data_IF_206489220344
#
_entry.id   IF_206489220344
#
_cell.length_a   1.000
_cell.length_b   1.000
_cell.length_c   1.000
_cell.angle_alpha   90.00
_cell.angle_beta   90.00
_cell.angle_gamma   90.00
#
_symmetry.space_group_name_H-M   'P 1'
#
loop_
_entity.id
_entity.type
_entity.pdbx_description
1 polymer ?
#
# COMPACT_ATOMS: atom_id res chain seq x y z
N UNK A 1 -19.33 -42.30 11.82
CA UNK A 1 -18.05 -42.72 10.66
C UNK A 1 -19.43 -42.57 9.74
N UNK A 2 -19.56 -41.13 8.75
CA UNK A 2 -19.17 -40.06 8.53
C UNK A 2 -19.87 -39.08 7.51
N UNK A 3 -20.00 -37.79 8.17
CA UNK A 3 -20.99 -36.98 7.84
C UNK A 3 -20.32 -35.76 7.03
N UNK A 4 -19.52 -35.28 6.36
CA UNK A 4 -19.41 -33.55 5.73
C UNK A 4 -20.55 -33.46 5.03
N UNK A 5 -20.97 -32.19 5.71
CA UNK A 5 -22.06 -31.24 4.99
C UNK A 5 -21.09 -30.72 3.69
N UNK A 6 -21.71 -30.69 2.95
CA UNK A 6 -20.72 -29.89 1.47
C UNK A 6 -22.05 -28.57 1.47
N UNK A 7 -21.04 -27.40 1.57
CA UNK A 7 -21.58 -26.15 1.17
C UNK A 7 -21.96 -26.31 -0.45
N UNK A 8 -23.32 -25.64 -0.55
CA UNK A 8 -23.85 -25.25 -2.01
C UNK A 8 -24.26 -24.17 -1.95
N UNK A 9 -23.36 -23.11 -2.35
CA UNK A 9 -23.44 -21.43 -2.44
C UNK A 9 -23.34 -21.76 -4.12
N UNK A 10 -24.54 -22.09 -4.63
CA UNK A 10 -24.84 -21.38 -6.19
C UNK A 10 -25.70 -20.19 -5.82
N UNK A 11 -25.84 -19.67 -4.83
CA UNK A 11 -27.24 -18.72 -4.74
C UNK A 11 -26.60 -17.62 -5.96
N UNK A 12 -27.18 -17.46 -6.81
CA UNK A 12 -27.12 -16.50 -8.29
C UNK A 12 -27.65 -14.91 -7.52
N UNK A 13 -26.60 -14.08 -7.77
CA UNK A 13 -26.74 -13.10 -7.25
C UNK A 13 -27.43 -12.46 -8.38
N UNK A 14 -28.85 -12.07 -7.99
CA UNK A 14 -30.27 -11.13 -8.62
C UNK A 14 -29.38 -10.40 -8.50
N UNK A 15 -29.10 -9.52 -10.29
CA UNK A 15 -28.89 -8.48 -10.23
C UNK A 15 -30.01 -7.24 -9.53
N UNK A 16 -29.83 -7.01 -8.02
CA UNK A 16 -30.97 -5.96 -7.86
C UNK A 16 -30.12 -4.56 -8.20
N UNK A 17 -31.49 -4.08 -8.81
CA UNK A 17 -31.31 -2.71 -9.22
C UNK A 17 -31.36 -1.67 -8.29
N UNK A 18 -30.07 -1.30 -8.02
CA UNK A 18 -30.27 -0.32 -6.77
C UNK A 18 -30.62 1.02 -7.21
N UNK A 19 -32.08 1.01 -6.20
CA UNK A 19 -32.88 2.11 -6.58
C UNK A 19 -32.20 3.51 -5.36
N UNK A 20 -31.34 3.70 -5.06
CA UNK A 20 -31.01 4.62 -4.76
C UNK A 20 -31.83 6.17 -4.74
N UNK A 21 -32.33 6.31 -4.05
CA UNK A 21 -33.52 7.69 -3.78
C UNK A 21 -32.28 8.52 -3.77
N UNK A 22 -32.00 9.91 -5.03
CA UNK A 22 -31.70 10.83 -5.09
C UNK A 22 -32.66 11.45 -4.06
N UNK A 23 -32.35 12.29 -3.08
CA UNK A 23 -32.75 13.61 -2.64
C UNK A 23 -31.42 14.41 -2.29
N UNK A 24 -30.61 15.35 -2.66
CA UNK A 24 -29.32 15.94 -2.40
C UNK A 24 -29.34 16.74 -3.23
N UNK A 25 -29.25 18.08 -3.59
CA UNK A 25 -29.55 19.47 -4.08
C UNK A 25 -28.31 19.29 -4.07
N UNK A 26 -27.00 19.86 -5.15
CA UNK A 26 -25.75 20.13 -4.83
C UNK A 26 -25.88 21.49 -4.90
N UNK A 27 -25.22 22.07 -3.68
CA UNK A 27 -25.05 23.24 -3.47
C UNK A 27 -23.51 23.54 -4.77
N UNK A 28 -24.37 24.71 -5.01
CA UNK A 28 -23.32 25.21 -6.61
C UNK A 28 -21.90 25.56 -5.19
N UNK A 29 -20.99 25.48 -5.45
CA UNK A 29 -19.71 25.62 -5.40
C UNK A 29 -19.27 26.62 -6.79
N UNK A 30 -19.06 27.78 -6.05
CA UNK A 30 -18.65 28.86 -7.08
C UNK A 30 -17.31 28.99 -6.84
N UNK A 31 -16.29 28.43 -7.94
CA UNK A 31 -14.93 28.72 -8.36
C UNK A 31 -14.47 29.77 -7.68
N UNK A 32 -13.34 29.52 -6.47
CA UNK A 32 -12.39 30.02 -6.36
C UNK A 32 -11.71 30.27 -7.34
N UNK A 33 -11.25 31.89 -7.44
CA UNK A 33 -9.95 32.20 -8.51
C UNK A 33 -8.76 31.23 -8.40
N UNK A 34 -8.55 30.89 -9.80
CA UNK A 34 -6.69 29.85 -9.84
C UNK A 34 -5.52 30.95 -9.34
N UNK A 35 -5.40 30.56 -8.34
CA UNK A 35 -4.21 30.76 -7.58
C UNK A 35 -3.25 29.64 -8.05
N UNK A 36 -1.98 29.82 -8.91
CA UNK A 36 -1.39 28.89 -9.79
C UNK A 36 0.08 29.04 -7.99
N UNK A 37 -0.69 27.41 -7.04
CA UNK A 37 -0.17 26.78 -6.14
C UNK A 37 1.38 26.21 -6.73
N UNK A 38 2.03 26.63 -7.62
CA UNK A 38 3.54 26.34 -8.00
C UNK A 38 3.89 25.89 -6.64
N UNK A 39 4.13 24.79 -6.53
CA UNK A 39 5.24 24.24 -5.12
C UNK A 39 6.38 24.51 -5.84
N UNK A 40 6.88 25.54 -6.40
CA UNK A 40 8.56 26.01 -6.31
C UNK A 40 8.90 25.17 -5.16
N UNK A 41 9.37 24.14 -4.73
CA UNK A 41 10.04 23.70 -4.14
C UNK A 41 11.43 24.77 -3.88
N UNK A 42 11.53 26.09 -2.97
CA UNK A 42 12.60 26.32 -2.43
C UNK A 42 13.82 25.67 -2.40
N UNK A 43 14.76 25.17 -3.41
CA UNK A 43 16.02 24.54 -3.23
C UNK A 43 16.78 25.04 -1.85
N UNK A 44 16.30 24.39 -0.95
CA UNK A 44 16.82 25.49 0.29
C UNK A 44 18.42 24.83 0.34
N UNK A 45 19.13 24.67 -0.64
CA UNK A 45 20.84 25.02 -0.68
C UNK A 45 21.51 24.16 0.16
N UNK A 46 20.92 22.68 0.28
CA UNK A 46 21.96 21.82 1.10
C UNK A 46 22.61 21.23 -0.16
N UNK A 47 24.19 21.64 0.10
CA UNK A 47 25.11 21.83 -0.41
C UNK A 47 25.13 20.25 -1.15
N UNK A 48 24.67 19.86 -2.52
CA UNK A 48 24.82 18.34 -2.90
C UNK A 48 26.50 17.48 -2.50
N UNK A 49 26.37 17.35 -1.82
CA UNK A 49 27.39 16.21 -1.66
C UNK A 49 28.23 15.59 -3.15
N UNK A 50 29.00 15.74 -3.51
CA UNK A 50 29.41 15.06 -4.76
C UNK A 50 29.44 13.78 -4.53
N UNK A 51 28.40 13.01 -4.84
CA UNK A 51 28.58 11.60 -4.53
C UNK A 51 29.27 10.66 -5.47
N UNK A 52 30.19 11.28 -6.36
CA UNK A 52 31.10 10.50 -7.12
C UNK A 52 30.31 10.47 -8.62
N UNK A 53 31.31 9.72 -9.37
CA UNK A 53 30.54 9.15 -10.71
C UNK A 53 29.23 8.03 -10.51
N UNK A 54 28.27 8.31 -11.41
CA UNK A 54 26.92 7.04 -11.24
C UNK A 54 27.82 5.36 -11.11
N UNK A 55 27.69 4.92 -10.09
CA UNK A 55 28.12 3.78 -10.49
C UNK A 55 27.17 2.51 -11.56
N UNK A 56 27.97 1.84 -12.47
CA UNK A 56 27.37 1.66 -13.68
C UNK A 56 25.96 0.00 -13.25
N UNK A 57 25.92 -0.04 -12.03
CA UNK A 57 24.79 -1.03 -11.61
C UNK A 57 24.16 -0.92 -10.79
N UNK A 58 23.17 -1.36 -10.97
CA UNK A 58 22.08 -1.02 -9.53
C UNK A 58 22.34 -1.97 -8.65
N UNK A 59 23.65 -2.78 -8.23
CA UNK A 59 23.67 -3.60 -7.25
C UNK A 59 24.75 -2.35 -6.50
N UNK A 60 25.77 -1.78 -7.21
CA UNK A 60 26.44 -0.66 -7.00
C UNK A 60 25.77 0.49 -6.20
N UNK A 61 24.27 0.79 -7.19
CA UNK A 61 23.85 2.07 -6.13
C UNK A 61 23.06 1.86 -5.01
N UNK A 62 22.83 0.30 -4.48
CA UNK A 62 22.09 -0.02 -3.30
C UNK A 62 23.06 0.16 -2.31
N UNK A 63 22.35 1.06 -1.24
CA UNK A 63 22.94 1.26 0.32
C UNK A 63 22.43 0.39 0.97
N UNK A 64 22.80 0.00 1.84
CA UNK A 64 22.17 -0.39 3.51
C UNK A 64 22.46 -0.09 4.80
N UNK A 65 21.58 0.53 5.50
CA UNK A 65 21.43 0.61 6.65
C UNK A 65 21.40 0.02 7.40
N UNK A 66 21.97 -0.75 8.94
CA UNK A 66 21.20 -1.19 9.44
C UNK A 66 20.76 -0.56 10.86
N UNK A 67 20.09 -1.00 12.01
CA UNK A 67 19.84 -0.26 12.89
C UNK A 67 19.48 -1.46 13.74
N UNK A 68 20.34 -1.25 15.14
CA UNK A 68 19.34 -2.02 16.19
C UNK A 68 18.63 -1.49 16.78
N UNK A 69 17.38 -2.40 17.03
CA UNK A 69 16.48 -2.59 18.10
C UNK A 69 16.32 -2.99 19.18
N UNK A 70 17.74 -3.81 19.60
CA UNK A 70 17.60 -4.44 20.91
C UNK A 70 17.45 -3.26 22.53
N UNK A 71 16.85 -4.05 22.91
CA UNK A 71 16.05 -5.40 23.32
C UNK A 71 14.95 -5.86 22.91
N UNK A 72 14.68 -4.95 21.95
CA UNK A 72 13.17 -5.22 21.39
C UNK A 72 13.69 -5.89 20.14
N UNK A 73 12.67 -6.81 19.43
CA UNK A 73 12.71 -7.60 18.24
C UNK A 73 11.69 -7.20 17.13
N UNK A 74 12.23 -7.40 16.23
CA UNK A 74 10.93 -6.59 14.85
C UNK A 74 9.93 -7.72 14.78
N UNK A 75 8.55 -7.86 15.11
CA UNK A 75 7.66 -8.72 14.47
C UNK A 75 7.25 -8.21 12.86
N UNK A 76 7.50 -9.12 11.84
CA UNK A 76 7.02 -9.09 10.36
C UNK A 76 5.53 -10.02 10.19
N UNK A 77 5.68 -11.25 11.44
CA UNK A 77 4.50 -11.76 10.88
C UNK A 77 2.94 -10.99 11.54
N UNK A 78 2.32 -10.96 10.22
CA UNK A 78 0.39 -10.48 11.16
C UNK A 78 0.26 -12.12 11.54
N UNK A 79 -0.85 -11.60 11.89
CA UNK A 79 -1.66 -12.79 12.94
C UNK A 79 -3.02 -13.53 12.44
N UNK A 80 -2.93 -12.69 10.91
CA UNK A 80 -3.63 -13.05 10.20
C UNK A 80 -3.65 -14.65 9.16
N UNK A 81 -5.41 -15.32 8.89
CA UNK A 81 -4.88 -16.05 7.80
C UNK A 81 -4.46 -15.93 6.51
N UNK A 82 -5.21 -14.59 6.40
CA UNK A 82 -4.95 -13.92 4.75
C UNK A 82 -4.27 -13.03 5.33
N UNK A 83 -3.44 -12.61 5.98
CA UNK A 83 -2.14 -11.33 6.59
C UNK A 83 -1.14 -11.78 7.01
N UNK A 84 -0.35 -12.30 6.09
CA UNK A 84 0.94 -12.85 6.54
C UNK A 84 1.56 -11.87 6.88
N UNK A 85 1.89 -10.48 6.68
CA UNK A 85 3.13 -9.90 6.78
C UNK A 85 2.77 -8.64 7.37
N UNK A 86 3.67 -7.84 8.13
CA UNK A 86 3.34 -6.26 8.16
C UNK A 86 4.69 -6.09 8.51
N UNK A 87 5.38 -5.61 7.20
CA UNK A 87 6.55 -4.92 7.00
C UNK A 87 6.74 -3.73 7.67
N UNK A 88 7.89 -3.57 8.42
CA UNK A 88 8.58 -2.33 8.54
C UNK A 88 8.28 -0.69 7.18
N UNK A 89 7.82 0.26 7.95
CA UNK A 89 7.31 0.87 6.55
C UNK A 89 7.88 2.37 6.63
N UNK A 90 8.33 3.06 5.36
CA UNK A 90 9.19 4.02 5.47
C UNK A 90 8.45 4.86 4.99
N UNK A 91 8.17 6.37 5.64
CA UNK A 91 7.77 7.62 4.61
C UNK A 91 9.07 8.44 4.40
N UNK A 92 9.34 8.60 3.29
CA UNK A 92 10.30 9.62 3.16
C UNK A 92 10.16 11.55 3.53
N UNK A 93 10.89 11.96 4.11
CA UNK A 93 10.23 13.67 4.54
C UNK A 93 11.89 14.63 4.06
N UNK A 94 11.61 15.66 3.72
CA UNK A 94 12.61 16.63 3.52
C UNK A 94 13.72 16.25 4.76
N UNK A 95 15.19 16.37 4.47
CA UNK A 95 16.30 15.87 5.29
C UNK A 95 16.76 14.15 6.28
N UNK A 96 15.41 13.23 5.80
CA UNK A 96 15.48 11.99 6.00
C UNK A 96 13.46 11.13 5.78
N UNK A 97 13.33 10.54 7.16
CA UNK A 97 12.15 9.72 6.78
C UNK A 97 11.83 9.02 8.32
N UNK A 98 10.79 8.71 8.33
CA UNK A 98 10.43 8.38 9.54
C UNK A 98 10.13 6.60 9.19
N UNK A 99 10.53 5.91 9.99
CA UNK A 99 10.17 4.47 10.08
C UNK A 99 9.45 3.91 10.78
N UNK A 100 8.41 2.66 10.20
CA UNK A 100 6.91 2.82 11.62
C UNK A 100 8.03 0.76 11.45
N UNK A 101 8.12 0.54 12.16
CA UNK A 101 7.81 -0.93 12.97
C UNK A 101 7.41 -1.52 14.03
N UNK A 102 7.12 -3.19 13.57
CA UNK A 102 6.30 -3.94 14.85
C UNK A 102 7.21 -4.14 15.59
N UNK A 103 7.34 -4.05 17.03
CA UNK A 103 7.56 -4.84 17.83
C UNK A 103 6.70 -6.51 18.11
N UNK A 104 7.78 -7.59 18.61
CA UNK A 104 6.75 -8.49 19.13
C UNK A 104 6.18 -8.52 20.20
N UNK A 105 6.74 -7.55 21.19
CA UNK A 105 5.78 -7.45 22.61
C UNK A 105 4.34 -6.41 22.28
N UNK A 106 3.72 -6.68 21.12
CA UNK A 106 2.48 -5.33 20.57
C UNK A 106 2.59 -4.25 20.35
N UNK A 107 3.81 -3.57 20.36
CA UNK A 107 3.74 -2.23 20.24
C UNK A 107 4.30 -1.93 18.70
N UNK A 108 3.73 -0.94 18.04
CA UNK A 108 4.04 -0.08 17.07
C UNK A 108 5.09 0.92 17.40
N UNK A 109 6.47 0.87 16.83
CA UNK A 109 7.59 1.77 16.94
C UNK A 109 7.47 2.73 15.73
N UNK A 110 7.87 4.75 15.74
CA UNK A 110 8.21 5.49 14.75
C UNK A 110 9.64 5.59 15.17
N UNK A 111 10.68 5.15 14.08
CA UNK A 111 11.98 5.66 14.60
C UNK A 111 12.08 6.58 13.54
N UNK A 112 12.58 8.23 14.05
CA UNK A 112 12.87 9.01 13.01
C UNK A 112 14.23 8.61 12.29
N UNK A 113 14.72 8.84 11.30
CA UNK A 113 15.35 8.87 10.41
C UNK A 113 15.98 10.27 9.70
N UNK A 114 17.80 10.80 9.56
CA UNK A 114 18.27 11.71 8.79
C UNK A 114 18.65 11.18 7.39
N UNK A 115 19.11 11.91 6.68
CA UNK A 115 18.92 12.02 5.34
C UNK A 115 20.42 10.91 5.07
N UNK A 116 20.72 10.02 6.45
CA UNK A 116 21.89 9.24 5.64
C UNK A 116 20.57 7.66 6.57
N UNK A 117 19.69 7.84 6.36
CA UNK A 117 19.44 6.73 6.91
C UNK A 117 19.39 6.03 8.34
N UNK A 118 19.77 7.36 9.23
CA UNK A 118 20.84 6.68 10.44
C UNK A 118 19.90 7.36 11.28
N UNK A 119 19.56 6.41 12.51
CA UNK A 119 18.76 6.60 13.71
C UNK A 119 18.93 8.13 14.00
N UNK A 120 17.81 9.50 14.00
CA UNK A 120 17.73 10.80 14.68
C UNK A 120 17.14 10.95 15.70
N UNK A 121 16.52 10.33 16.58
CA UNK A 121 16.18 10.42 17.70
C UNK A 121 15.12 9.13 18.37
N UNK A 122 14.75 9.55 19.43
CA UNK A 122 13.87 8.57 20.08
C UNK A 122 12.77 8.13 19.53
N UNK A 123 12.44 6.70 19.26
CA UNK A 123 11.06 5.86 19.08
C UNK A 123 9.96 6.97 19.57
N UNK A 124 8.76 7.04 18.61
CA UNK A 124 7.67 7.26 19.41
C UNK A 124 6.66 6.25 19.05
N UNK A 125 5.85 6.25 20.01
CA UNK A 125 5.35 4.22 20.44
C UNK A 125 4.03 4.50 20.62
N UNK A 126 3.12 3.64 19.80
CA UNK A 126 1.84 3.26 20.12
C UNK A 126 1.60 1.70 20.43
N UNK A 127 0.64 1.55 20.99
CA UNK A 127 0.12 0.48 21.66
C UNK A 127 -1.04 -0.07 20.62
N UNK A 128 -0.58 -1.26 19.48
CA UNK A 128 -1.53 -1.82 18.57
C UNK A 128 0.04 -3.15 18.63
N UNK A 129 -1.45 -4.16 18.02
CA UNK A 129 -0.70 -5.23 17.45
C UNK A 129 -0.23 -5.30 15.93
N UNK A 130 -0.91 -5.06 14.95
CA UNK A 130 -0.48 -4.61 13.78
C UNK A 130 0.18 -3.37 13.30
N UNK A 131 0.91 -2.96 12.55
CA UNK A 131 0.82 -2.12 11.54
C UNK A 131 0.67 -1.84 10.43
N UNK A 132 -0.58 -1.14 10.02
CA UNK A 132 -1.07 -1.32 8.92
C UNK A 132 -1.17 -0.20 7.98
N UNK A 133 -0.34 1.07 8.44
CA UNK A 133 -0.06 2.29 7.43
C UNK A 133 1.16 3.17 7.47
N UNK A 134 1.83 3.62 7.54
CA UNK A 134 2.17 4.93 7.88
C UNK A 134 2.19 6.10 6.18
N UNK A 135 1.95 7.27 6.87
CA UNK A 135 2.04 8.87 5.95
C UNK A 135 2.88 9.72 6.59
N UNK A 136 3.75 10.10 6.52
CA UNK A 136 4.53 11.61 6.93
C UNK A 136 4.25 12.54 6.33
N UNK A 137 4.18 13.83 6.68
CA UNK A 137 3.89 15.13 6.12
C UNK A 137 4.77 16.51 7.19
N UNK A 138 5.04 17.53 6.50
CA UNK A 138 5.82 18.72 7.35
C UNK A 138 5.64 18.60 8.86
N UNK A 139 4.01 18.44 8.78
CA UNK A 139 3.31 18.74 9.73
C UNK A 139 3.41 17.57 11.17
N UNK A 140 4.00 16.37 10.98
CA UNK A 140 4.18 15.01 11.59
C UNK A 140 3.85 14.30 10.44
N UNK A 141 3.23 12.75 11.26
CA UNK A 141 2.53 11.83 10.84
C UNK A 141 1.59 11.20 10.98
N UNK A 142 1.00 10.11 10.41
CA UNK A 142 0.06 9.24 10.88
C UNK A 142 0.43 7.53 11.06
N UNK A 143 0.15 6.64 11.81
CA UNK A 143 0.25 5.14 11.48
C UNK A 143 -1.03 4.71 11.56
N UNK A 144 -1.60 3.70 10.83
CA UNK A 144 -2.42 3.08 10.84
C UNK A 144 -2.28 1.79 11.33
N UNK A 145 -3.09 1.47 12.69
CA UNK A 145 -2.87 0.20 13.03
C UNK A 145 -3.93 -0.53 13.45
N UNK A 146 -4.05 -2.48 13.67
CA UNK A 146 -4.40 -3.12 14.36
C UNK A 146 -4.65 -3.25 15.75
N UNK A 147 -5.78 -3.17 16.38
CA UNK A 147 -6.32 -3.42 18.10
C UNK A 147 -7.10 -4.16 18.58
N UNK A 148 -6.51 -5.08 19.37
CA UNK A 148 -7.16 -5.83 20.18
C UNK A 148 -7.82 -6.99 19.47
N UNK A 149 -9.07 -7.24 19.41
CA UNK A 149 -9.54 -8.38 17.85
C UNK A 149 -10.13 -7.92 16.78
N UNK A 150 -10.46 -6.95 17.00
CA UNK A 150 -11.76 -5.97 15.90
C UNK A 150 -11.66 -4.66 15.76
N UNK A 151 -10.09 -4.01 16.02
CA UNK A 151 -10.28 -2.30 15.81
C UNK A 151 -9.29 -2.60 14.44
N UNK A 152 -9.51 -1.33 13.81
CA UNK A 152 -8.52 -0.69 13.03
C UNK A 152 -8.48 1.10 13.36
N UNK A 153 -7.63 1.33 14.04
CA UNK A 153 -7.46 3.01 14.30
C UNK A 153 -6.33 3.93 13.27
N UNK A 154 -6.46 5.26 13.85
CA UNK A 154 -5.99 6.30 12.65
C UNK A 154 -5.05 7.00 14.34
N UNK A 155 -3.72 7.04 14.42
CA UNK A 155 -3.51 7.56 15.51
C UNK A 155 -1.83 8.74 15.35
N UNK A 156 -2.69 9.58 14.88
CA UNK A 156 -1.66 11.28 14.64
C UNK A 156 -0.65 11.70 15.58
N UNK A 157 0.46 11.99 15.27
CA UNK A 157 1.68 12.78 15.77
C UNK A 157 1.78 14.00 15.35
N UNK A 158 2.86 15.00 15.79
CA UNK A 158 3.18 16.48 15.41
C UNK A 158 4.27 16.42 14.88
N UNK A 159 5.33 16.98 14.53
CA UNK A 159 6.79 17.12 14.20
C UNK A 159 7.81 16.30 15.09
N UNK A 160 7.48 16.88 16.65
CA UNK A 160 8.08 16.24 17.31
C UNK A 160 7.91 14.80 17.65
N UNK A 161 6.88 14.44 17.69
CA UNK A 161 6.61 13.05 17.92
C UNK A 161 5.66 13.16 19.16
N UNK A 162 4.42 14.21 19.55
CA UNK A 162 3.64 14.47 20.54
C UNK A 162 2.32 14.00 20.32
N UNK A 163 1.77 13.30 20.87
CA UNK A 163 0.18 12.84 20.48
C UNK A 163 -0.86 14.11 19.69
N UNK A 164 -2.00 13.85 18.77
CA UNK A 164 -2.53 15.01 18.78
C UNK A 164 -4.10 14.42 18.54
N UNK A 165 -3.92 12.89 18.05
CA UNK A 165 -5.45 12.29 18.09
C UNK A 165 -5.35 10.78 18.07
N UNK A 166 -5.91 10.05 18.26
CA UNK A 166 -5.40 8.49 18.61
C UNK A 166 -7.42 8.31 18.38
N UNK A 167 -7.45 8.21 17.00
CA UNK A 167 -9.59 7.64 16.70
C UNK A 167 -9.51 6.17 16.07
N UNK A 168 -10.11 5.48 16.41
CA UNK A 168 -11.40 4.35 16.19
C UNK A 168 -11.77 4.77 14.78
N UNK A 169 -11.27 3.91 13.93
CA UNK A 169 -11.44 3.88 12.32
C UNK A 169 -13.18 3.18 11.94
N UNK A 170 -12.88 1.79 12.95
CA UNK A 170 -14.17 0.94 12.73
C UNK A 170 -13.13 -0.36 13.61
N UNK A 171 -14.59 -1.17 14.51
CA UNK A 171 -14.85 -1.94 15.45
C UNK A 171 -14.87 -1.50 16.81
N UNK A 172 -14.50 -2.24 17.89
CA UNK A 172 -15.43 -2.22 19.07
C UNK A 172 -16.86 -1.63 19.35
N UNK A 173 -17.78 -2.45 18.36
CA UNK A 173 -18.86 -2.01 18.44
C UNK A 173 -19.96 -3.28 18.71
N UNK A 174 -21.35 -3.06 18.62
CA UNK A 174 -22.31 -4.81 18.50
C UNK A 174 -22.30 -4.99 17.49
N UNK A 175 -21.40 -6.28 17.10
CA UNK A 175 -21.10 -6.89 15.61
C UNK A 175 -22.78 -7.23 15.34
N UNK A 176 -23.36 -7.49 15.76
CA UNK A 176 -25.24 -7.85 15.74
C UNK A 176 -25.99 -6.91 15.40
N UNK A 177 -25.36 -5.67 14.69
CA UNK A 177 -26.10 -4.64 14.32
C UNK A 177 -25.52 -4.62 12.90
N UNK A 178 -26.65 -4.16 11.82
CA UNK A 178 -26.64 -4.27 10.88
C UNK A 178 -25.90 -3.07 10.23
N UNK A 179 -24.79 -2.97 9.60
CA UNK A 179 -23.93 -1.79 9.39
C UNK A 179 -22.60 -1.51 10.13
N UNK A 180 -22.92 -2.58 10.90
CA UNK A 180 -21.41 -2.39 11.69
C UNK A 180 -20.17 -2.79 10.92
N UNK A 181 -19.09 -2.57 11.39
CA UNK A 181 -17.86 -2.74 10.49
C UNK A 181 -16.97 -2.95 11.65
N UNK A 182 -15.66 -3.93 11.26
CA UNK A 182 -14.62 -4.56 12.05
C UNK A 182 -13.78 -5.23 10.91
N UNK A 183 -12.89 -4.98 12.00
CA UNK A 183 -11.47 -6.34 11.53
C UNK A 183 -11.26 -7.46 11.64
N UNK A 184 -11.29 -8.42 11.00
CA UNK A 184 -11.08 -9.54 11.62
C UNK A 184 -10.01 -10.48 10.96
N UNK A 185 -9.21 -10.98 12.28
CA UNK A 185 -7.99 -11.44 12.11
C UNK A 185 -7.88 -12.80 11.09
N UNK A 186 -8.64 -13.66 11.51
CA UNK A 186 -9.17 -14.83 10.03
C UNK A 186 -8.83 -14.31 8.92
N UNK A 187 -9.09 -12.75 8.47
CA UNK A 187 -9.38 -12.21 7.29
C UNK A 187 -8.41 -11.38 6.94
N UNK A 188 -7.91 -11.35 5.28
CA UNK A 188 -6.88 -9.78 5.29
C UNK A 188 -7.70 -8.74 5.24
N UNK A 189 -6.70 -7.61 6.01
CA UNK A 189 -7.36 -6.21 6.65
C UNK A 189 -6.07 -5.77 5.97
N UNK A 190 -5.71 -5.85 4.75
CA UNK A 190 -4.15 -5.43 4.59
C UNK A 190 -4.51 -4.18 4.33
N UNK A 191 -3.73 -3.23 4.55
CA UNK A 191 -4.00 -1.55 4.00
C UNK A 191 -3.47 -0.82 3.48
N UNK A 192 -3.42 0.59 3.63
CA UNK A 192 -2.24 1.68 3.04
C UNK A 192 -2.82 3.46 3.65
N UNK A 193 -2.10 3.83 3.99
CA UNK A 193 -2.35 5.13 4.33
C UNK A 193 -1.39 6.58 3.49
N UNK A 194 -2.56 6.99 2.79
CA UNK A 194 -1.94 8.19 2.27
C UNK A 194 -2.09 9.49 2.72
N UNK A 195 -1.19 10.87 2.75
CA UNK A 195 -1.40 11.72 2.76
C UNK A 195 -1.96 12.88 1.60
N UNK A 196 -2.72 13.46 1.50
CA UNK A 196 -3.42 14.23 0.56
C UNK A 196 -4.13 15.13 0.62
N UNK A 197 -3.94 16.60 0.18
CA UNK A 197 -4.83 17.94 0.27
C UNK A 197 -5.06 18.02 1.73
N UNK A 198 -3.98 17.88 2.61
CA UNK A 198 -4.06 18.15 3.74
C UNK A 198 -5.12 17.73 4.73
N UNK A 199 -5.34 16.34 4.35
CA UNK A 199 -6.12 14.74 5.15
C UNK A 199 -4.98 13.50 4.95
N UNK A 200 -5.96 12.63 5.29
CA UNK A 200 -5.51 11.42 5.54
C UNK A 200 -6.30 10.49 4.95
N UNK A 201 -6.27 9.88 3.80
CA UNK A 201 -6.90 8.50 3.54
C UNK A 201 -6.78 7.47 3.69
N UNK A 202 -7.37 6.95 4.20
CA UNK A 202 -7.33 5.26 4.32
C UNK A 202 -8.16 4.42 3.26
N UNK A 203 -7.26 3.26 3.45
CA UNK A 203 -7.66 2.42 2.48
C UNK A 203 -7.62 1.23 2.14
N UNK A 204 -8.32 -0.16 2.92
CA UNK A 204 -8.07 -1.49 3.92
C UNK A 204 -9.36 -2.47 3.76
N UNK A 205 -8.97 -3.66 4.28
CA UNK A 205 -9.86 -4.70 4.13
C UNK A 205 -10.87 -4.89 5.37
N UNK A 206 -11.97 -4.80 5.46
CA UNK A 206 -13.02 -5.23 6.77
C UNK A 206 -13.93 -6.30 6.91
N UNK A 207 -14.26 -6.49 7.47
CA UNK A 207 -15.81 -7.22 7.50
C UNK A 207 -16.80 -5.87 8.07
N UNK A 208 -18.42 -6.44 7.67
CA UNK A 208 -19.56 -5.67 7.40
C UNK A 208 -20.50 -6.19 7.79
N UNK A 209 -21.61 -6.47 8.97
CA UNK A 209 -22.60 -6.81 9.08
C UNK A 209 -23.97 -6.28 8.46
N UNK A 210 -24.31 -7.11 7.38
CA UNK A 210 -25.17 -6.95 6.42
C UNK A 210 -26.52 -7.26 6.90
N UNK A 211 -27.01 -7.59 8.23
CA UNK A 211 -28.53 -8.11 8.86
C UNK A 211 -28.93 -9.33 8.44
N UNK A 212 -29.66 -9.63 7.42
CA UNK A 212 -30.66 -10.76 7.10
C UNK A 212 -29.66 -11.40 5.91
N UNK A 213 -28.36 -10.67 5.93
CA UNK A 213 -27.36 -11.33 4.37
C UNK A 213 -26.18 -12.08 4.85
N UNK A 214 -26.02 -11.93 6.60
CA UNK A 214 -24.92 -12.32 7.01
C UNK A 214 -23.97 -10.56 6.92
N UNK A 215 -22.86 -11.47 7.25
CA UNK A 215 -21.29 -11.07 7.34
C UNK A 215 -20.58 -11.06 6.20
N UNK A 216 -20.17 -9.80 5.76
CA UNK A 216 -19.32 -10.07 4.42
C UNK A 216 -17.98 -9.08 4.19
N UNK A 217 -17.37 -9.66 3.53
CA UNK A 217 -15.76 -8.76 3.79
C UNK A 217 -15.96 -8.11 2.82
N UNK A 218 -14.99 -6.72 2.27
CA UNK A 218 -15.12 -5.47 1.24
C UNK A 218 -13.95 -4.92 1.95
N UNK A 219 -13.74 -3.87 1.14
CA UNK A 219 -12.73 -2.74 1.69
C UNK A 219 -13.40 -1.29 1.37
N UNK A 220 -12.82 -0.57 2.18
CA UNK A 220 -13.65 0.62 2.70
C UNK A 220 -12.28 2.21 2.56
N UNK A 221 -12.71 3.01 1.78
CA UNK A 221 -11.22 4.34 1.56
C UNK A 221 -12.87 5.62 2.28
N UNK A 222 -12.03 6.19 3.35
CA UNK A 222 -12.12 6.73 4.25
C UNK A 222 -10.91 8.15 4.49
N UNK A 223 -11.71 9.67 4.63
CA UNK A 223 -10.74 10.56 4.60
C UNK A 223 -10.87 10.72 6.05
N UNK A 224 -9.74 11.57 6.76
CA UNK A 224 -9.50 12.25 8.14
C UNK A 224 -8.85 13.35 8.10
N UNK A 225 -9.39 14.29 8.93
CA UNK A 225 -8.47 15.21 8.43
C UNK A 225 -7.48 15.12 9.70
N UNK A 226 -6.44 16.39 10.05
CA UNK A 226 -5.85 16.60 11.00
C UNK A 226 -5.61 16.41 12.34
N UNK A 227 -7.40 16.65 12.93
CA UNK A 227 -7.55 16.26 14.30
C UNK A 227 -7.97 14.37 14.20
N UNK A 228 -7.99 14.19 13.08
CA UNK A 228 -8.66 12.61 12.98
C UNK A 228 -9.93 12.78 13.31
N UNK A 229 -10.99 13.48 12.69
CA UNK A 229 -12.54 13.68 12.83
C UNK A 229 -12.42 13.29 10.92
N UNK A 230 -12.86 12.40 10.94
CA UNK A 230 -13.54 11.41 9.90
C UNK A 230 -14.42 13.15 8.91
N UNK A 231 -13.36 13.73 7.86
CA UNK A 231 -14.12 14.15 6.96
C UNK A 231 -14.55 13.79 5.27
N UNK A 232 -15.10 12.93 4.93
CA UNK A 232 -15.12 12.06 3.75
C UNK A 232 -14.82 10.80 3.95
N UNK A 233 -14.80 10.76 2.47
CA UNK A 233 -14.44 8.92 1.79
C UNK A 233 -15.13 8.69 1.16
N UNK A 234 -15.39 8.07 0.05
CA UNK A 234 -15.80 7.58 -1.20
C UNK A 234 -16.31 6.33 -0.78
N UNK A 235 -16.53 5.26 -0.59
CA UNK A 235 -17.55 3.90 0.06
C UNK A 235 -16.63 3.85 1.20
N UNK A 236 -17.85 2.82 1.94
CA UNK A 236 -18.10 2.22 2.70
C UNK A 236 -17.97 0.77 2.56
N UNK A 237 -17.94 0.37 1.37
CA UNK A 237 -17.64 -1.13 1.01
C UNK A 237 -17.69 -1.22 -0.30
N UNK A 238 -16.26 -2.01 -0.76
CA UNK A 238 -16.02 -1.87 -2.03
C UNK A 238 -16.10 -3.05 -2.65
N UNK A 239 -14.33 -3.54 -3.39
CA UNK A 239 -14.15 -4.66 -3.70
C UNK A 239 -14.74 -6.32 -2.37
N UNK A 240 -15.40 -7.30 -2.74
CA UNK A 240 -15.26 -8.19 -1.53
C UNK A 240 -14.31 -8.97 -1.60
N UNK A 241 -14.02 -9.33 -0.89
CA UNK A 241 -12.92 -10.13 0.11
C UNK A 241 -11.37 -9.31 -0.73
N UNK A 242 -11.39 -8.07 -0.45
CA UNK A 242 -10.34 -7.35 -0.91
C UNK A 242 -8.95 -8.10 -0.20
N UNK A 243 -8.16 -8.80 -1.00
CA UNK A 243 -7.42 -9.48 -0.44
C UNK A 243 -6.27 -8.74 -0.60
N UNK A 244 -5.98 -7.68 -1.31
CA UNK A 244 -4.73 -7.15 -1.07
C UNK A 244 -5.06 -5.59 -1.69
N UNK A 245 -4.86 -4.58 -1.49
CA UNK A 245 -4.58 -3.00 -1.85
C UNK A 245 -3.45 -2.29 -2.16
N UNK A 246 -4.00 -1.51 -2.91
CA UNK A 246 -3.09 -0.15 -3.07
C UNK A 246 -3.34 1.42 -3.37
N UNK A 247 -2.81 1.90 -2.97
CA UNK A 247 -3.60 3.88 -2.87
C UNK A 247 -2.55 4.79 -2.90
N UNK A 248 -2.29 5.39 -3.66
CA UNK A 248 -1.32 6.25 -4.06
C UNK A 248 -2.40 8.17 -4.26
N UNK A 249 -1.74 9.42 -3.90
CA UNK A 249 -2.30 10.45 -4.32
C UNK A 249 -1.34 10.87 -5.70
N UNK A 250 -1.82 11.22 -6.87
CA UNK A 250 -0.92 11.71 -7.73
C UNK A 250 -1.30 13.26 -8.08
N UNK A 251 -1.74 14.09 -7.08
CA UNK A 251 -1.95 15.38 -7.04
C UNK A 251 -3.09 16.10 -7.65
N UNK A 252 -3.54 15.02 -7.97
CA UNK A 252 -4.99 15.50 -8.57
C UNK A 252 -6.01 14.60 -8.12
N UNK A 253 -6.39 13.09 -8.11
CA UNK A 253 -6.98 12.26 -7.49
C UNK A 253 -6.41 11.00 -6.26
N UNK A 254 -7.05 10.32 -6.15
CA UNK A 254 -6.50 8.72 -5.56
C UNK A 254 -6.63 8.16 -6.05
N UNK A 255 -5.91 7.23 -6.53
CA UNK A 255 -5.80 5.71 -6.94
C UNK A 255 -6.04 4.28 -6.37
N UNK A 256 -6.97 4.01 -5.61
CA UNK A 256 -7.11 2.41 -5.21
C UNK A 256 -7.12 1.40 -5.94
N UNK A 257 -6.23 0.83 -5.43
CA UNK A 257 -6.23 -0.76 -6.32
C UNK A 257 -6.70 -2.02 -4.94
N UNK A 258 -7.61 -2.73 -5.89
CA UNK A 258 -8.04 -3.81 -5.20
C UNK A 258 -7.73 -5.30 -5.91
N UNK A 259 -7.28 -6.41 -5.35
CA UNK A 259 -7.28 -7.37 -5.41
C UNK A 259 -8.26 -8.64 -4.96
N UNK A 260 -9.14 -8.47 -6.07
CA UNK A 260 -10.96 -9.24 -5.37
C UNK A 260 -10.44 -10.72 -6.22
N UNK A 261 -11.22 -11.82 -5.38
CA UNK A 261 -11.18 -12.98 -5.60
C UNK A 261 -12.88 -13.14 -6.07
N UNK A 262 -14.16 -12.09 -6.10
CA UNK A 262 -14.91 -11.77 -6.23
C UNK A 262 -15.75 -10.94 -6.41
N UNK A 263 -16.26 -9.92 -6.02
CA UNK A 263 -16.70 -8.88 -6.35
C UNK A 263 -15.79 -7.49 -6.77
N UNK A 264 -15.50 -7.01 -7.43
CA UNK A 264 -16.76 -6.81 -8.43
C UNK A 264 -16.69 -7.97 -9.76
N UNK A 265 -15.61 -8.68 -10.01
CA UNK A 265 -15.10 -10.03 -10.34
C UNK A 265 -14.48 -10.15 -10.09
N UNK A 266 -13.59 -11.54 -10.27
CA UNK A 266 -12.44 -12.01 -9.92
C UNK A 266 -11.51 -11.14 -10.78
N UNK A 267 -10.63 -10.37 -9.86
CA UNK A 267 -9.47 -9.55 -10.57
C UNK A 267 -8.48 -8.47 -9.83
N UNK A 268 -7.63 -8.04 -10.54
CA UNK A 268 -7.36 -6.61 -10.05
C UNK A 268 -8.10 -5.78 -10.53
N UNK A 269 -8.56 -4.52 -9.89
CA UNK A 269 -9.23 -3.42 -10.07
C UNK A 269 -8.82 -1.91 -9.71
N UNK A 270 -8.86 -0.97 -10.35
CA UNK A 270 -8.31 0.28 -10.04
C UNK A 270 -9.72 0.82 -9.84
N UNK A 271 -9.91 1.46 -8.60
CA UNK A 271 -11.51 1.78 -8.01
C UNK A 271 -12.53 0.86 -8.33
N UNK A 272 -13.31 -0.05 -7.59
CA UNK A 272 -13.92 -1.05 -8.10
C UNK A 272 -15.32 -0.57 -8.81
N UNK A 273 -15.72 0.46 -8.82
CA UNK A 273 -16.71 1.18 -9.98
C UNK A 273 -16.07 1.82 -11.37
N UNK A 274 -14.61 1.62 -11.34
CA UNK A 274 -14.14 2.30 -12.60
C UNK A 274 -13.67 0.60 -13.59
N UNK A 275 -13.16 0.51 -13.40
CA UNK A 275 -11.94 -0.40 -14.28
C UNK A 275 -11.23 -1.41 -14.24
N UNK A 276 -11.80 -2.68 -14.43
CA UNK A 276 -10.66 -4.06 -14.21
C UNK A 276 -9.09 -4.13 -14.77
N UNK A 277 -8.65 -4.03 -14.42
CA UNK A 277 -7.08 -3.80 -14.71
C UNK A 277 -6.21 -5.29 -15.22
N UNK A 278 -7.19 -6.42 -14.64
CA UNK A 278 -6.80 -7.91 -15.28
C UNK A 278 -7.36 -9.04 -14.70
N UNK A 279 -7.98 -9.98 -15.59
CA UNK A 279 -9.11 -10.95 -14.75
C UNK A 279 -7.79 -12.12 -13.90
N UNK A 280 -8.29 -11.71 -13.18
CA UNK A 280 -7.89 -13.11 -11.72
C UNK A 280 -8.82 -14.48 -11.53
N UNK A 281 -8.94 -15.10 -12.79
CA UNK A 281 -10.47 -16.15 -12.26
C UNK A 281 -9.89 -17.32 -12.00
N UNK A 282 -8.67 -17.65 -10.98
CA UNK A 282 -8.51 -18.46 -10.04
C UNK A 282 -9.37 -17.68 -8.49
N UNK A 283 -9.44 -16.58 -8.49
CA UNK A 283 -10.72 -16.09 -7.57
C UNK A 283 -11.50 -17.02 -6.88
N UNK A 284 -11.32 -17.39 -5.83
CA UNK A 284 -12.26 -18.36 -5.74
C UNK A 284 -13.92 -18.10 -4.87
N UNK A 285 -13.77 -16.62 -4.40
CA UNK A 285 -14.59 -16.12 -3.06
C UNK A 285 -14.63 -16.36 -1.60
N UNK A 286 -13.24 -16.96 -1.65
CA UNK A 286 -12.85 -17.58 0.15
C UNK A 286 -11.72 -17.38 0.75
N UNK A 287 -11.11 -16.18 0.07
CA UNK A 287 -9.90 -15.50 0.19
C UNK A 287 -8.86 -15.53 -0.65
N UNK A 288 -9.09 -16.16 -1.69
CA UNK A 288 -8.10 -16.89 -2.83
C UNK A 288 -8.07 -16.45 -4.26
N UNK A 289 -6.91 -15.97 -4.55
CA UNK A 289 -6.60 -15.58 -5.97
C UNK A 289 -5.19 -16.18 -6.09
N UNK A 290 -4.73 -16.42 -7.24
CA UNK A 290 -3.65 -16.49 -7.66
C UNK A 290 -2.71 -15.15 -7.84
N UNK A 291 -3.32 -14.14 -8.27
CA UNK A 291 -2.71 -12.63 -8.72
C UNK A 291 -1.81 -12.27 -7.04
N UNK A 292 -1.19 -11.27 -7.81
CA UNK A 292 -0.54 -10.40 -6.22
C UNK A 292 -0.72 -9.43 -6.70
N UNK A 293 -0.86 -8.26 -5.96
CA UNK A 293 -0.26 -6.67 -6.43
C UNK A 293 1.15 -6.17 -6.17
N UNK A 294 1.64 -5.43 -6.77
CA UNK A 294 2.46 -5.12 -6.90
C UNK A 294 3.16 -3.57 -6.19
N UNK A 295 4.01 -2.94 -6.77
CA UNK A 295 3.76 -1.62 -6.20
C UNK A 295 3.15 -0.58 -7.26
N UNK A 296 2.17 0.79 -6.59
CA UNK A 296 1.73 1.71 -7.45
C UNK A 296 2.14 2.60 -7.47
N UNK A 297 2.60 3.88 -8.40
CA UNK A 297 3.24 4.69 -8.63
C UNK A 297 2.61 5.60 -8.91
N UNK A 298 2.18 6.76 -8.42
CA UNK A 298 1.21 8.06 -8.62
C UNK A 298 2.41 8.69 -9.80
N UNK A 299 1.55 9.40 -11.60
CA UNK A 299 2.34 10.43 -12.05
C UNK A 299 1.53 11.63 -12.48
N UNK A 300 1.71 12.42 -13.19
CA UNK A 300 0.77 13.50 -13.46
C UNK A 300 -0.82 12.97 -14.26
N UNK A 301 0.08 12.09 -15.53
CA UNK A 301 -1.13 11.89 -16.07
C UNK A 301 -1.93 10.42 -15.63
N UNK A 302 -1.87 9.94 -14.71
CA UNK A 302 -2.17 8.72 -13.69
C UNK A 302 -1.84 7.99 -12.99
N UNK A 303 -1.29 6.77 -13.00
CA UNK A 303 -0.66 5.63 -11.97
C UNK A 303 -0.20 4.53 -12.99
N UNK A 304 0.70 4.15 -12.78
CA UNK A 304 1.60 2.69 -12.85
C UNK A 304 1.42 1.62 -12.03
N UNK A 305 0.72 0.30 -12.13
CA UNK A 305 0.91 -0.99 -10.92
C UNK A 305 1.86 -1.60 -12.02
N UNK A 306 1.94 -2.31 -11.29
CA UNK A 306 3.12 -3.73 -11.09
C UNK A 306 2.56 -4.59 -10.75
N UNK A 307 1.81 -6.07 -10.89
CA UNK A 307 1.19 -7.16 -10.44
C UNK A 307 2.30 -8.33 -10.96
N UNK A 308 2.24 -9.70 -9.89
CA UNK A 308 2.36 -10.70 -10.50
C UNK A 308 0.96 -11.83 -10.64
N UNK A 309 1.34 -12.24 -11.87
CA UNK A 309 -0.02 -13.38 -11.91
C UNK A 309 0.52 -14.53 -12.68
N UNK A 310 -0.05 -15.59 -12.79
CA UNK A 310 0.25 -16.82 -13.39
C UNK A 310 -1.36 -16.73 -14.68
N UNK A 311 -2.23 -16.34 -14.44
CA UNK A 311 -3.40 -16.18 -15.28
C UNK A 311 -3.08 -15.99 -17.21
N UNK A 312 -3.76 -16.79 -17.99
CA UNK A 312 -3.26 -17.03 -18.91
C UNK A 312 -2.07 -16.82 -19.73
N UNK A 313 -1.29 -17.48 -18.54
CA UNK A 313 0.47 -17.40 -18.90
C UNK A 313 0.78 -18.82 -18.21
N UNK A 314 1.72 -19.43 -18.79
CA UNK A 314 2.71 -20.61 -18.23
C UNK A 314 3.60 -20.96 -17.11
N UNK A 315 3.54 -19.35 -16.70
CA UNK A 315 4.25 -19.39 -15.26
C UNK A 315 4.08 -17.90 -15.04
N UNK A 316 4.37 -17.98 -13.58
CA UNK A 316 3.59 -16.07 -13.01
C UNK A 316 4.56 -15.52 -13.33
N UNK A 317 3.96 -14.56 -13.83
CA UNK A 317 5.15 -13.15 -14.53
C UNK A 317 4.94 -11.88 -13.58
N UNK A 318 5.80 -11.23 -14.33
CA UNK A 318 5.65 -9.71 -13.36
C UNK A 318 5.13 -8.99 -14.34
N UNK A 319 3.70 -8.37 -14.46
CA UNK A 319 3.23 -7.37 -15.12
C UNK A 319 3.15 -5.86 -15.00
N UNK A 320 3.27 -5.03 -16.13
CA UNK A 320 3.02 -3.80 -15.59
C UNK A 320 2.22 -3.26 -16.55
N UNK A 321 1.12 -1.80 -15.91
CA UNK A 321 -0.10 -1.32 -16.68
C UNK A 321 0.14 -0.18 -16.03
N UNK A 322 -0.52 0.98 -17.22
CA UNK A 322 -0.57 1.78 -16.99
C UNK A 322 -2.22 2.58 -16.36
N UNK A 323 -2.56 3.19 -15.43
CA UNK A 323 -3.91 3.56 -15.27
C UNK A 323 -4.09 4.87 -15.58
N UNK A 324 -4.79 5.41 -16.80
CA UNK A 324 -4.95 7.22 -16.95
C UNK A 324 -5.31 7.80 -15.64
N UNK A 325 -5.49 9.20 -15.70
CA UNK A 325 -6.70 10.04 -15.11
C UNK A 325 -7.73 9.98 -15.00
N UNK A 326 -8.60 9.42 -16.24
CA UNK A 326 -9.36 8.94 -16.99
C UNK A 326 -10.04 7.40 -16.62
N UNK A 327 -9.54 6.96 -15.41
CA UNK A 327 -9.49 5.70 -15.42
C UNK A 327 -9.39 4.89 -16.69
N UNK A 328 -8.95 4.91 -17.78
CA UNK A 328 -8.76 3.94 -18.48
C UNK A 328 -7.20 3.31 -18.37
N UNK A 329 -7.48 1.83 -18.64
CA UNK A 329 -6.07 0.57 -18.52
C UNK A 329 -5.51 0.84 -19.52
N UNK A 330 -4.32 0.87 -19.58
CA UNK A 330 -3.41 0.74 -20.63
C UNK A 330 -3.30 -0.97 -20.77
N UNK A 331 -2.48 -1.43 -21.95
CA UNK A 331 -2.05 -3.14 -21.95
C UNK A 331 -1.72 -3.22 -20.84
N UNK A 332 -1.43 -4.41 -20.29
CA UNK A 332 -0.52 -5.32 -19.77
C UNK A 332 1.08 -5.59 -20.38
N UNK A 333 2.03 -4.79 -20.19
CA UNK A 333 3.40 -5.03 -20.61
C UNK A 333 4.00 -6.58 -19.56
N UNK A 334 4.47 -7.54 -19.73
CA UNK A 334 4.88 -8.60 -19.30
C UNK A 334 6.22 -8.27 -19.36
N UNK A 335 7.05 -8.23 -17.90
CA UNK A 335 8.64 -7.86 -18.11
C UNK A 335 9.43 -9.08 -18.12
N UNK A 336 8.46 -10.10 -17.25
CA UNK A 336 8.75 -11.65 -17.25
C UNK A 336 8.12 -12.46 -18.48
N UNK A 337 8.85 -13.80 -18.49
CA UNK A 337 7.33 -14.82 -19.52
C UNK A 337 8.67 -16.04 -19.18
N UNK A 338 9.54 -16.24 -18.19
CA UNK A 338 10.01 -17.60 -18.52
C UNK A 338 9.43 -18.84 -17.55
N UNK A 339 8.98 -19.78 -18.12
CA UNK A 339 8.12 -20.90 -17.85
C UNK A 339 9.04 -21.88 -16.49
N UNK A 340 10.35 -21.56 -15.93
CA UNK A 340 11.15 -22.17 -15.24
C UNK A 340 11.20 -20.93 -13.93
N UNK A 341 10.20 -19.85 -14.09
CA UNK A 341 10.57 -19.05 -12.69
C UNK A 341 9.57 -19.18 -12.50
N UNK A 342 8.97 -18.33 -11.07
CA UNK A 342 7.99 -18.34 -10.20
C UNK A 342 7.98 -16.71 -9.90
N UNK A 343 7.35 -15.86 -10.17
CA UNK A 343 8.05 -14.46 -9.46
C UNK A 343 7.20 -13.91 -8.85
N UNK A 344 7.25 -13.88 -7.94
CA UNK A 344 6.83 -12.66 -6.68
C UNK A 344 7.32 -11.73 -6.36
N UNK A 345 6.31 -10.65 -5.69
CA UNK A 345 6.28 -10.12 -4.96
C UNK A 345 7.23 -8.89 -6.10
N UNK A 346 6.68 -8.12 -6.41
CA UNK A 346 6.42 -7.00 -7.40
C UNK A 346 6.81 -6.00 -6.71
N UNK A 347 7.56 -5.03 -7.09
CA UNK A 347 8.13 -3.83 -6.80
C UNK A 347 7.85 -2.62 -7.76
N UNK A 348 7.47 -1.43 -7.61
CA UNK A 348 7.43 -0.33 -8.45
C UNK A 348 7.42 0.94 -7.30
N UNK A 349 8.66 1.47 -7.88
CA UNK A 349 8.94 3.38 -7.60
C UNK A 349 8.91 3.92 -8.93
N UNK A 350 8.81 5.35 -9.04
CA UNK A 350 9.67 5.93 -9.77
C UNK A 350 11.32 6.03 -9.31
N UNK A 351 11.93 6.67 -11.38
CA UNK A 351 12.85 6.10 -10.80
C UNK A 351 13.66 7.33 -12.38
N UNK A 352 14.20 9.01 -11.51
CA UNK A 352 13.74 9.52 -12.91
C UNK A 352 12.60 9.38 -13.72
N UNK A 353 12.67 9.49 -15.01
CA UNK A 353 11.97 9.71 -16.22
C UNK A 353 11.52 8.34 -16.51
N UNK A 354 12.01 6.87 -15.62
CA UNK A 354 11.48 5.67 -15.93
C UNK A 354 11.09 5.59 -14.92
N UNK A 355 10.88 3.86 -14.60
CA UNK A 355 10.26 3.05 -13.81
C UNK A 355 11.35 2.32 -13.23
N UNK A 356 11.50 2.56 -11.48
CA UNK A 356 12.29 1.09 -11.08
C UNK A 356 10.93 0.30 -10.64
N UNK A 357 11.91 -1.26 -10.94
CA UNK A 357 11.00 -2.99 -11.14
C UNK A 357 11.56 -3.78 -10.43
N UNK A 358 11.26 -4.15 -9.34
CA UNK A 358 12.09 -5.46 -8.55
C UNK A 358 10.75 -6.53 -8.54
N UNK A 359 11.61 -7.67 -8.31
CA UNK A 359 10.71 -8.97 -7.93
C UNK A 359 11.43 -10.09 -7.27
N UNK A 360 10.66 -11.05 -6.70
CA UNK A 360 11.81 -12.23 -6.28
C UNK A 360 11.30 -13.09 -7.19
N UNK A 361 12.92 -13.85 -7.78
CA UNK A 361 12.67 -14.97 -8.46
C UNK A 361 13.54 -16.28 -7.98
N UNK A 362 13.21 -17.11 -7.54
CA UNK A 362 13.62 -18.12 -6.99
C UNK A 362 14.66 -17.91 -5.68
N UNK A 363 14.26 -17.31 -5.15
CA UNK A 363 14.81 -16.80 -3.76
C UNK A 363 15.67 -15.39 -3.72
N UNK A 364 16.52 -15.07 -5.24
CA UNK A 364 16.78 -14.16 -5.74
C UNK A 364 16.08 -13.11 -6.00
N UNK A 365 16.00 -11.37 -5.31
CA UNK A 365 15.89 -10.45 -5.61
C UNK A 365 16.83 -10.00 -7.41
N UNK A 366 15.46 -9.43 -8.12
CA UNK A 366 15.79 -8.74 -9.59
C UNK A 366 15.60 -7.79 -9.21
N UNK A 367 16.33 -6.74 -9.75
CA UNK A 367 16.09 -5.35 -10.40
C UNK A 367 16.31 -4.79 -11.38
N UNK A 368 15.52 -4.09 -11.81
CA UNK A 368 15.74 -3.26 -13.29
C UNK A 368 14.97 -1.80 -13.01
N UNK A 369 15.62 -1.15 -14.25
CA UNK A 369 14.99 -0.02 -14.53
C UNK A 369 14.11 -0.39 -16.40
N UNK A 370 13.01 0.16 -16.25
CA UNK A 370 12.35 0.17 -17.31
C UNK A 370 11.84 1.20 -18.03
N UNK A 371 11.24 2.22 -18.87
CA UNK A 371 11.09 2.35 -19.91
C UNK A 371 9.45 2.81 -19.44
N UNK A 372 8.92 3.89 -20.03
CA UNK A 372 7.11 3.75 -19.61
C UNK A 372 6.56 2.90 -20.90
N UNK A 373 7.84 2.31 -21.69
CA UNK A 373 7.06 1.20 -22.91
C UNK A 373 7.38 0.07 -22.47
N UNK A 374 7.82 -0.30 -21.10
CA UNK A 374 8.33 -1.60 -20.15
C UNK A 374 9.73 -1.91 -21.34
N UNK A 375 10.25 -0.92 -21.92
CA UNK A 375 11.67 -2.15 -22.66
C UNK A 375 12.25 -1.61 -20.92
N UNK A 376 13.63 -2.52 -21.00
CA UNK A 376 14.55 -2.69 -19.91
C UNK A 376 15.31 -1.56 -20.41
N UNK A 377 15.82 -0.72 -20.04
CA UNK A 377 17.10 0.07 -19.43
C UNK A 377 18.11 -0.29 -18.94
N UNK A 378 18.01 -0.77 -18.02
CA UNK A 378 19.23 -1.27 -17.10
C UNK A 378 18.80 -2.59 -16.10
N UNK A 379 19.46 -3.48 -16.46
CA UNK A 379 18.93 -5.09 -15.60
C UNK A 379 18.33 -5.79 -16.77
N UNK A 380 17.42 -6.54 -15.99
CA UNK A 380 17.59 -7.21 -14.57
C UNK A 380 18.93 -7.68 -14.66
N UNK A 381 19.15 -7.77 -12.83
CA UNK A 381 20.05 -8.10 -12.24
C UNK A 381 20.17 -7.92 -10.78
N UNK A 382 20.86 -9.35 -10.15
CA UNK A 382 20.36 -9.87 -8.90
C UNK A 382 21.26 -8.25 -8.23
N UNK A 383 20.07 -8.76 -6.61
CA UNK A 383 20.63 -7.67 -6.01
C UNK A 383 20.46 -7.85 -4.37
N UNK A 384 21.58 -7.04 -4.05
CA UNK A 384 21.25 -7.81 -2.08
C UNK A 384 20.76 -7.27 -1.37
N UNK A 385 19.20 -7.44 -1.75
CA UNK A 385 17.93 -6.85 -1.03
C UNK A 385 16.90 -7.67 -0.17
N UNK A 386 16.07 -7.45 0.69
CA UNK A 386 15.29 -8.14 1.42
C UNK A 386 13.89 -7.22 1.23
N UNK A 387 12.91 -7.60 0.55
CA UNK A 387 11.58 -7.51 0.75
C UNK A 387 9.99 -8.21 0.63
N UNK A 388 9.08 -8.00 1.26
CA UNK A 388 8.23 -8.89 0.53
C UNK A 388 7.23 -8.67 -0.15
N UNK A 389 5.93 -9.27 -0.02
CA UNK A 389 4.54 -8.87 -1.11
C UNK A 389 4.08 -7.69 -0.67
N UNK A 390 3.96 -7.37 0.99
CA UNK A 390 3.55 -6.29 1.54
C UNK A 390 4.59 -4.83 1.90
N UNK A 391 5.64 -4.51 1.43
CA UNK A 391 6.83 -4.16 1.43
C UNK A 391 5.98 -2.88 -0.25
N UNK A 392 6.44 -1.63 0.29
CA UNK A 392 6.11 -0.61 -0.50
C UNK A 392 7.55 -0.03 -1.09
N UNK A 393 8.04 0.05 -2.12
CA UNK A 393 9.31 1.23 -2.31
C UNK A 393 8.75 2.44 -2.15
N UNK A 394 9.20 3.40 -1.72
CA UNK A 394 9.21 5.34 -1.62
C UNK A 394 9.96 5.96 -2.08
N UNK A 395 9.30 6.88 -3.36
CA UNK A 395 10.19 7.90 -3.71
C UNK A 395 10.94 8.66 -2.67
N UNK A 396 12.63 9.12 -2.71
CA UNK A 396 12.77 9.76 -1.63
C UNK A 396 12.45 11.50 -2.37
N UNK A 397 12.56 12.70 -1.77
CA UNK A 397 12.44 13.49 -2.49
C UNK A 397 13.90 14.06 -3.59
N UNK A 398 15.18 13.26 -3.07
CA UNK A 398 16.32 13.22 -3.84
C UNK A 398 15.90 12.49 -5.18
N UNK A 399 14.51 11.85 -5.74
CA UNK A 399 14.39 10.65 -6.22
C UNK A 399 15.11 9.06 -6.61
N UNK A 400 15.72 9.44 -5.48
CA UNK A 400 16.28 7.72 -4.71
C UNK A 400 15.16 6.81 -4.61
N UNK A 401 15.08 6.09 -4.46
CA UNK A 401 14.35 4.69 -3.74
C UNK A 401 14.57 4.09 -2.60
N UNK A 402 13.88 4.16 -1.67
CA UNK A 402 13.74 3.76 -0.38
C UNK A 402 12.75 2.65 0.08
N UNK A 403 13.23 1.72 0.85
CA UNK A 403 12.09 0.57 1.26
C UNK A 403 12.97 -0.15 2.56
N UNK A 404 12.41 -0.74 3.49
CA UNK A 404 12.91 -1.20 5.12
C UNK A 404 12.22 -2.56 4.76
N UNK A 405 13.00 -3.29 5.60
CA UNK A 405 12.93 -4.90 6.26
C UNK A 405 13.62 -4.84 7.61
N UNK A 406 12.94 -5.81 8.35
CA UNK A 406 13.34 -5.82 9.59
C UNK A 406 13.54 -7.66 10.10
N UNK A 407 14.47 -8.31 10.70
CA UNK A 407 14.27 -9.46 11.41
C UNK A 407 15.23 -9.25 12.65
N UNK A 408 14.65 -9.74 13.63
CA UNK A 408 15.51 -9.98 14.69
C UNK A 408 15.71 -8.75 15.69
N UNK A 409 16.27 -8.69 16.38
CA UNK A 409 16.46 -6.92 16.69
C UNK A 409 17.50 -6.35 15.74
N UNK A 410 16.67 -6.12 14.43
CA UNK A 410 17.54 -5.63 13.16
C UNK A 410 16.72 -5.16 12.22
N UNK A 411 16.59 -3.48 12.14
CA UNK A 411 16.22 -3.04 10.98
C UNK A 411 17.10 -2.85 9.75
N UNK A 412 16.98 -3.00 8.60
CA UNK A 412 17.62 -2.65 7.38
C UNK A 412 16.93 -1.50 6.42
N UNK A 413 17.20 -0.06 6.53
CA UNK A 413 16.73 0.71 5.41
C UNK A 413 17.57 0.24 4.05
N UNK A 414 17.02 0.03 3.12
CA UNK A 414 17.34 0.06 1.77
C UNK A 414 17.42 1.53 1.30
N UNK A 415 18.49 1.89 0.41
CA UNK A 415 18.29 3.11 -0.44
C UNK A 415 19.13 2.83 -1.74
N UNK A 416 18.24 3.27 -3.07
CA UNK A 416 18.51 2.70 -4.23
C UNK A 416 18.77 4.20 -4.85
N UNK A 417 20.18 4.87 -4.42
CA UNK A 417 20.47 6.09 -5.20
C UNK A 417 20.38 5.70 -6.92
N UNK A 418 19.56 7.76 -6.89
CA UNK A 418 18.88 7.72 -8.50
C UNK A 418 20.16 8.74 -8.72
N UNK A 419 20.57 7.82 -10.22
CA UNK A 419 21.50 8.13 -11.36
C UNK A 419 20.56 8.86 -12.33
N UNK A 420 20.98 10.09 -12.63
CA UNK A 420 20.20 10.90 -13.79
C UNK A 420 21.19 10.55 -15.19
#
# INVERSE_FOLDING_TARGET
MDSTPGDSDDGGLVNGDDAFAADGDPAQFSDPPSGDDGFGVQDDGGGATDLGPCPATLADRLSIVSISVAPDTVNTAAGGYFSYYTPPILSPRPGGSWLAWQAAAGRVHVTPLDGSDHRAGPDVTTEANELRGLSAHAGGFAVMVQRGQDQMALVGYDAAGGLRFDTIIIGNNNHDQQGDKWVRREWGDHGRLVFFENRYAVYFGHTMNWGAQGEHQGDLLWYFDLSGNRSGGDWDWGCSHSLDVRLAYNGTRLGPVCLSDCYPTKAIWFDHRSAEIHPEPSGNCAGLSSGELGGLVATAEGFWLSFTSPEGRSSRDVGLVSISNASQVGPVRWLTGSAAADESSAKLARYGDNLLVAWQESGTVRMAVVDRDGNFVLGPESVAASFNQQTDFVNHPSGDVGWAHGEGSTLQVFRLRLCP
#
